data_IF_429091913827
#
_entry.id   IF_429091913827
#
_cell.length_a   1.000
_cell.length_b   1.000
_cell.length_c   1.000
_cell.angle_alpha   90.00
_cell.angle_beta   90.00
_cell.angle_gamma   90.00
#
_symmetry.space_group_name_H-M   'P 1'
#
loop_
_entity.id
_entity.type
_entity.pdbx_description
1 polymer ?
#
# COMPACT_ATOMS: atom_id res chain seq x y z
N UNK A 1 -7.28 -17.76 13.09
CA UNK A 1 -8.82 -16.99 12.61
C UNK A 1 -9.21 -17.56 12.08
N UNK A 2 -10.75 -17.03 11.44
CA UNK A 2 -11.78 -17.33 9.90
C UNK A 2 -12.00 -16.41 9.57
N UNK A 3 -12.58 -16.91 8.29
CA UNK A 3 -12.94 -16.07 7.40
C UNK A 3 -13.54 -14.41 8.00
N UNK A 4 -14.56 -14.80 8.82
CA UNK A 4 -15.58 -13.42 9.24
C UNK A 4 -14.37 -12.58 9.78
N UNK A 5 -13.51 -13.57 11.09
CA UNK A 5 -12.44 -12.38 11.29
C UNK A 5 -11.79 -11.66 10.95
N UNK A 6 -11.03 -12.34 9.42
CA UNK A 6 -10.32 -11.73 8.72
C UNK A 6 -11.04 -10.28 8.10
N UNK A 7 -12.33 -10.71 7.63
CA UNK A 7 -13.58 -9.55 6.93
C UNK A 7 -13.45 -8.18 8.06
N UNK A 8 -13.75 -8.40 9.17
CA UNK A 8 -13.80 -7.44 10.73
C UNK A 8 -12.25 -7.01 10.68
N UNK A 9 -11.01 -7.39 10.71
CA UNK A 9 -9.78 -6.92 10.36
C UNK A 9 -9.43 -6.00 9.51
N UNK A 10 -10.12 -6.27 8.32
CA UNK A 10 -9.94 -5.73 7.16
C UNK A 10 -10.49 -4.25 6.94
N UNK A 11 -11.71 -4.47 7.99
CA UNK A 11 -12.41 -3.46 8.10
C UNK A 11 -12.40 -2.31 8.98
N UNK A 12 -11.30 -2.77 10.10
CA UNK A 12 -11.37 -1.87 11.27
C UNK A 12 -10.48 -0.56 10.86
N UNK A 13 -10.89 0.69 11.44
CA UNK A 13 -10.17 1.75 11.30
C UNK A 13 -8.98 2.07 12.04
N UNK A 14 -8.37 0.96 12.67
CA UNK A 14 -7.13 1.10 13.59
C UNK A 14 -6.09 0.42 13.59
N UNK A 15 -6.50 -0.82 12.40
CA UNK A 15 -5.79 -1.56 12.06
C UNK A 15 -5.02 -1.00 10.57
N UNK A 16 -4.17 -0.91 10.24
CA UNK A 16 -3.39 -0.16 8.87
C UNK A 16 -2.17 -1.11 8.36
N UNK A 17 -1.43 -1.69 9.28
CA UNK A 17 -0.46 -2.56 9.31
C UNK A 17 -1.02 -3.93 9.65
N UNK A 18 -0.74 -4.89 9.11
CA UNK A 18 -1.12 -6.65 9.32
C UNK A 18 0.25 -7.49 9.16
N UNK A 19 1.17 -7.14 9.28
CA UNK A 19 2.26 -8.06 9.97
C UNK A 19 2.21 -8.89 10.90
N UNK A 20 2.14 -8.26 11.78
CA UNK A 20 1.69 -9.47 13.16
C UNK A 20 0.68 -10.58 13.48
N UNK A 21 -0.80 -9.95 11.82
CA UNK A 21 -1.75 -10.87 12.19
C UNK A 21 -1.36 -11.72 11.26
N UNK A 22 -0.32 -12.12 9.85
CA UNK A 22 -0.16 -13.11 9.37
C UNK A 22 -0.29 -14.09 9.66
N UNK A 23 0.90 -14.50 10.70
CA UNK A 23 1.02 -15.90 11.77
C UNK A 23 -0.36 -16.39 12.11
N UNK A 24 -1.16 -15.72 12.46
CA UNK A 24 -2.61 -16.39 12.59
C UNK A 24 -3.58 -17.14 11.75
N UNK A 25 -2.74 -17.00 10.90
CA UNK A 25 -3.76 -17.90 9.41
C UNK A 25 -2.40 -18.89 8.77
N UNK A 26 -2.83 -20.31 8.56
CA UNK A 26 -1.85 -21.06 8.33
C UNK A 26 -1.39 -20.13 6.63
N UNK A 27 0.19 -20.57 6.27
CA UNK A 27 0.84 -20.28 4.96
C UNK A 27 0.00 -20.06 3.78
N UNK A 28 -0.45 -21.44 3.47
CA UNK A 28 -1.11 -21.90 2.48
C UNK A 28 -2.50 -21.58 2.40
N UNK A 29 -2.90 -20.81 2.93
CA UNK A 29 -4.83 -20.98 3.16
C UNK A 29 -4.91 -19.24 2.40
N UNK A 30 -5.74 -18.85 1.64
CA UNK A 30 -6.19 -18.14 1.04
C UNK A 30 -6.48 -17.03 1.43
N UNK A 31 -6.89 -16.84 2.71
CA UNK A 31 -6.77 -15.67 4.03
C UNK A 31 -5.38 -14.93 3.89
N UNK A 32 -4.36 -16.25 4.46
CA UNK A 32 -2.92 -15.68 4.54
C UNK A 32 -2.46 -15.04 3.43
N UNK A 33 -2.69 -15.45 2.29
CA UNK A 33 -2.47 -14.74 0.68
C UNK A 33 -3.13 -13.51 0.87
N UNK A 34 -4.54 -13.38 1.25
CA UNK A 34 -5.22 -12.00 0.97
C UNK A 34 -4.39 -11.06 2.07
N UNK A 35 -4.07 -11.95 3.13
CA UNK A 35 -3.46 -10.50 4.16
C UNK A 35 -1.89 -10.71 3.25
N UNK A 36 -1.26 -11.39 2.62
CA UNK A 36 0.26 -11.32 2.52
C UNK A 36 -0.19 -10.08 1.30
N UNK A 37 -1.06 -9.78 0.62
CA UNK A 37 -1.37 -8.47 0.15
C UNK A 37 -1.59 -7.40 0.47
N UNK A 38 -2.88 -7.45 1.79
CA UNK A 38 -2.42 -5.85 2.55
C UNK A 38 -1.57 -5.76 3.53
N UNK A 39 -0.33 -6.94 3.30
CA UNK A 39 0.77 -6.71 4.38
C UNK A 39 2.02 -5.73 3.39
N UNK A 40 2.30 -6.14 2.14
CA UNK A 40 2.98 -6.18 1.51
C UNK A 40 3.08 -6.07 -0.52
N UNK A 41 1.85 -6.29 -0.47
CA UNK A 41 1.17 -6.34 -2.43
C UNK A 41 0.37 -4.77 -2.42
N UNK A 42 0.25 -4.76 -3.44
CA UNK A 42 -0.61 -3.57 -3.93
C UNK A 42 -1.91 -3.90 -4.70
N UNK A 43 -2.86 -3.01 -5.13
CA UNK A 43 -4.01 -3.36 -5.31
C UNK A 43 -4.09 -4.56 -6.76
N UNK A 44 -3.19 -4.25 -7.38
CA UNK A 44 -3.17 -5.27 -8.44
C UNK A 44 -2.88 -6.86 -8.28
N UNK A 45 -1.89 -6.39 -7.18
CA UNK A 45 -1.88 -8.43 -6.24
C UNK A 45 -3.22 -8.60 -6.13
N UNK A 46 -3.96 -7.75 -5.52
CA UNK A 46 -5.17 -8.27 -5.20
C UNK A 46 -5.95 -8.78 -6.34
N UNK A 47 -5.81 -8.16 -7.16
CA UNK A 47 -6.98 -8.42 -8.57
C UNK A 47 -6.62 -9.39 -9.08
N UNK A 48 -5.54 -10.13 -9.11
CA UNK A 48 -5.02 -11.40 -9.68
C UNK A 48 -5.24 -12.17 -8.79
N UNK A 49 -5.03 -12.15 -7.11
CA UNK A 49 -5.60 -13.02 -6.57
C UNK A 49 -7.37 -13.17 -6.07
N UNK A 50 -8.02 -12.41 -6.70
CA UNK A 50 -9.50 -11.98 -6.58
C UNK A 50 -9.86 -13.05 -7.33
N UNK A 51 -9.79 -13.70 -8.37
CA UNK A 51 -9.80 -14.91 -9.29
C UNK A 51 -10.21 -16.14 -8.54
N UNK A 52 -9.28 -15.92 -7.78
CA UNK A 52 -9.36 -17.63 -7.08
C UNK A 52 -10.03 -17.01 -5.41
N UNK A 53 -10.32 -16.06 -4.90
CA UNK A 53 -10.95 -16.03 -3.42
C UNK A 53 -12.36 -16.36 -3.52
N UNK A 54 -12.97 -16.87 -2.63
CA UNK A 54 -14.04 -17.16 -2.86
C UNK A 54 -15.15 -16.07 -2.09
N UNK A 55 -16.05 -16.04 -2.86
CA UNK A 55 -17.22 -14.78 -2.93
C UNK A 55 -17.47 -13.94 -1.36
N UNK A 56 -17.33 -14.43 -0.22
CA UNK A 56 -17.19 -14.08 1.00
C UNK A 56 -16.00 -13.20 1.21
N UNK A 57 -15.26 -13.52 0.75
CA UNK A 57 -13.77 -12.56 0.60
C UNK A 57 -13.33 -11.74 -0.44
N UNK A 58 -14.59 -11.85 -1.19
CA UNK A 58 -14.02 -10.48 -2.23
C UNK A 58 -14.27 -8.83 -2.04
N UNK A 59 -13.70 -8.24 -1.96
CA UNK A 59 -13.91 -6.94 -1.33
C UNK A 59 -14.77 -6.29 -2.63
N UNK A 60 -15.63 -5.76 -1.72
CA UNK A 60 -16.32 -4.85 -2.58
C UNK A 60 -15.75 -3.69 -3.13
N UNK A 61 -15.85 -2.82 -4.53
CA UNK A 61 -15.37 -1.98 -4.80
C UNK A 61 -15.15 -0.86 -3.62
N UNK A 62 -16.44 -0.21 -2.80
CA UNK A 62 -15.91 1.12 -2.04
C UNK A 62 -16.39 0.38 -0.85
N UNK A 63 -15.68 -0.33 -0.16
CA UNK A 63 -15.54 -1.38 0.98
C UNK A 63 -14.48 -0.71 1.70
N UNK A 64 -14.34 -0.51 2.87
CA UNK A 64 -12.99 0.23 3.60
C UNK A 64 -11.81 -0.92 3.54
N UNK A 65 -12.08 -2.18 3.48
CA UNK A 65 -11.11 -3.14 3.10
C UNK A 65 -10.03 -2.55 2.01
N UNK A 66 -11.15 -2.32 0.57
CA UNK A 66 -10.48 -2.14 -0.81
C UNK A 66 -10.17 -0.65 -0.33
N UNK A 67 -10.78 0.63 -0.09
CA UNK A 67 -10.01 1.56 0.16
C UNK A 67 -8.49 2.06 1.06
N UNK A 68 -8.70 1.25 1.31
CA UNK A 68 -7.45 0.80 2.88
C UNK A 68 -6.18 0.30 2.16
N UNK A 69 -6.72 -0.57 0.94
CA UNK A 69 -5.70 -1.43 0.32
C UNK A 69 -5.12 -0.42 -0.77
N UNK A 70 -6.00 0.03 -1.04
CA UNK A 70 -5.59 1.75 -2.67
C UNK A 70 -4.64 2.62 -1.55
N UNK A 71 -5.20 3.03 -0.52
CA UNK A 71 -4.26 3.71 0.50
C UNK A 71 -2.61 3.37 0.55
N UNK A 72 -2.75 1.85 0.76
CA UNK A 72 -1.51 1.05 0.93
C UNK A 72 -0.61 1.02 -0.38
N UNK A 73 -1.59 0.96 -1.42
CA UNK A 73 -1.35 0.57 -3.04
C UNK A 73 -0.74 2.50 -3.18
N UNK A 74 -1.14 3.27 -2.93
CA UNK A 74 -0.71 4.97 -2.85
C UNK A 74 0.69 5.56 -2.45
N UNK A 75 0.90 4.79 -1.07
CA UNK A 75 1.52 4.51 -0.12
C UNK A 75 3.03 3.92 -0.55
N UNK A 76 2.54 2.67 -1.62
CA UNK A 76 4.38 1.95 -2.01
C UNK A 76 4.45 2.47 -3.35
N UNK A 77 3.38 3.62 -4.16
CA UNK A 77 3.92 4.18 -5.32
C UNK A 77 4.57 5.37 -5.29
N UNK A 78 4.54 6.09 -4.24
CA UNK A 78 5.28 7.19 -3.76
C UNK A 78 6.92 6.73 -3.13
N UNK A 79 6.98 5.99 -2.47
CA UNK A 79 7.60 5.07 -2.07
C UNK A 79 9.30 5.30 -3.25
N UNK A 80 8.18 4.82 -4.68
CA UNK A 80 9.81 5.10 -6.04
C UNK A 80 9.48 6.36 -6.34
N UNK A 81 8.49 7.09 -6.08
CA UNK A 81 8.25 8.10 -7.04
C UNK A 81 7.75 9.76 -6.32
N UNK A 82 8.79 10.68 -6.33
CA UNK A 82 7.94 12.19 -5.91
C UNK A 82 6.58 12.54 -6.51
N UNK A 83 6.64 12.48 -7.71
CA UNK A 83 4.91 12.75 -8.23
C UNK A 83 3.92 11.71 -8.99
N UNK A 84 2.76 11.94 -8.60
CA UNK A 84 1.79 11.28 -9.20
C UNK A 84 0.74 11.91 -10.57
N UNK A 85 0.70 11.55 -11.77
CA UNK A 85 -0.51 12.23 -12.46
C UNK A 85 -1.69 11.21 -11.85
N UNK A 86 -2.66 11.82 -12.14
CA UNK A 86 -4.29 11.03 -11.90
C UNK A 86 -4.39 10.42 -12.53
N UNK A 87 -3.71 10.20 -14.05
CA UNK A 87 -4.38 9.12 -14.73
C UNK A 87 -3.11 7.99 -14.19
N UNK A 88 -1.68 8.12 -14.00
CA UNK A 88 -1.23 6.86 -13.45
C UNK A 88 -1.86 6.44 -12.05
N UNK A 89 -2.03 7.29 -11.25
CA UNK A 89 -2.71 6.81 -9.77
C UNK A 89 -3.75 6.21 -10.15
N UNK A 90 -4.90 6.60 -11.07
CA UNK A 90 -6.15 6.14 -11.41
C UNK A 90 -5.85 4.42 -11.72
N UNK A 91 -4.85 4.43 -12.64
CA UNK A 91 -4.52 2.75 -12.62
C UNK A 91 -4.16 2.13 -11.70
N UNK A 92 -3.19 2.98 -11.23
CA UNK A 92 -2.54 2.03 -10.00
C UNK A 92 -3.55 1.66 -9.11
N UNK A 93 -4.54 2.36 -8.53
CA UNK A 93 -5.39 2.37 -7.39
C UNK A 93 -6.43 1.48 -7.74
N UNK A 94 -6.76 1.68 -9.32
CA UNK A 94 -8.01 1.33 -9.83
C UNK A 94 -9.08 2.03 -9.41
N UNK A 95 -8.71 3.32 -9.48
CA UNK A 95 -10.09 4.34 -9.74
C UNK A 95 -10.83 4.94 -10.33
N UNK A 96 -11.96 4.87 -10.35
CA UNK A 96 -12.95 5.54 -11.72
C UNK A 96 -12.72 6.71 -12.47
N UNK A 97 -12.25 7.66 -11.61
CA UNK A 97 -12.02 9.37 -11.34
C UNK A 97 -11.66 10.30 -10.48
N UNK A 98 -10.60 11.02 -11.30
CA UNK A 98 -9.58 11.87 -10.51
C UNK A 98 -10.17 12.20 -8.57
N UNK A 99 -11.72 12.26 -8.54
CA UNK A 99 -12.09 12.22 -7.56
C UNK A 99 -11.73 11.38 -6.54
N UNK A 100 -12.10 10.07 -6.83
CA UNK A 100 -11.37 9.00 -6.29
C UNK A 100 -10.07 9.19 -5.39
N UNK A 101 -9.05 9.36 -6.40
CA UNK A 101 -7.82 9.67 -6.46
C UNK A 101 -7.50 10.52 -5.25
N UNK A 102 -8.13 11.58 -5.57
CA UNK A 102 -8.23 12.55 -4.54
C UNK A 102 -8.56 12.12 -2.85
N UNK A 103 -9.65 11.66 -2.95
CA UNK A 103 -10.12 10.83 -1.63
C UNK A 103 -9.64 10.06 -1.09
N UNK A 104 -8.80 8.88 -1.97
CA UNK A 104 -7.62 7.88 -1.61
C UNK A 104 -6.73 8.52 -0.97
N UNK A 105 -5.74 9.32 -1.75
CA UNK A 105 -4.53 10.34 -1.43
C UNK A 105 -5.29 11.25 -0.33
N UNK A 106 -5.73 11.83 0.43
CA UNK A 106 -6.61 12.56 1.66
C UNK A 106 -6.63 11.19 2.34
N UNK A 107 -6.89 10.36 2.43
CA UNK A 107 -7.67 9.44 3.11
C UNK A 107 -5.86 8.56 3.57
N UNK A 108 -5.11 8.18 2.92
CA UNK A 108 -4.01 8.24 2.93
C UNK A 108 -3.13 9.01 3.69
N UNK A 109 -3.04 10.04 3.52
CA UNK A 109 -3.13 11.12 4.49
C UNK A 109 -3.14 11.38 5.89
N UNK A 110 -4.54 11.39 5.99
CA UNK A 110 -5.36 11.14 6.85
C UNK A 110 -4.83 10.04 8.28
N UNK A 111 -4.37 8.70 7.78
CA UNK A 111 -3.69 7.81 8.17
C UNK A 111 -2.05 8.14 8.11
N UNK A 112 -1.52 9.03 8.50
CA UNK A 112 -0.02 9.31 8.22
C UNK A 112 0.84 7.92 7.30
N UNK A 113 0.06 7.67 6.16
CA UNK A 113 1.01 6.99 5.70
C UNK A 113 1.74 7.96 4.45
N UNK A 114 0.91 9.23 4.00
CA UNK A 114 1.80 10.07 2.78
C UNK A 114 1.66 11.36 3.41
N UNK A 115 2.15 12.46 3.24
CA UNK A 115 2.05 14.25 3.26
C UNK A 115 2.20 14.03 1.94
N UNK A 116 0.97 14.83 1.30
CA UNK A 116 0.90 15.07 -0.03
C UNK A 116 0.21 16.32 -0.25
N UNK A 117 0.75 17.05 -1.60
CA UNK A 117 0.15 18.19 -2.09
C UNK A 117 -0.72 18.20 -3.41
N UNK A 118 -1.71 18.78 -3.81
CA UNK A 118 -2.41 18.56 -4.75
C UNK A 118 -1.74 19.57 -5.78
N UNK A 119 -1.42 19.17 -6.90
CA UNK A 119 -1.61 20.37 -8.07
C UNK A 119 -2.44 20.35 -9.26
N UNK A 120 -3.93 21.00 -8.79
CA UNK A 120 -4.54 20.68 -10.32
C UNK A 120 -4.33 21.41 -11.55
N UNK A 121 -3.71 21.74 -11.43
CA UNK A 121 -3.18 22.78 -12.85
C UNK A 121 -2.50 21.87 -13.18
N UNK A 122 -1.57 21.29 -12.64
CA UNK A 122 -0.58 20.49 -13.42
C UNK A 122 -1.39 18.61 -13.37
N UNK A 123 -2.43 18.72 -12.72
CA UNK A 123 -3.22 17.19 -12.67
C UNK A 123 -2.17 16.29 -12.17
N UNK A 124 -1.45 16.74 -10.83
CA UNK A 124 -0.68 15.53 -10.95
C UNK A 124 -0.97 16.02 -8.70
N UNK A 125 -0.23 15.14 -7.56
CA UNK A 125 0.01 15.10 -6.30
C UNK A 125 1.52 14.51 -6.55
N UNK A 126 1.75 16.01 -5.81
CA UNK A 126 3.11 15.51 -5.82
C UNK A 126 3.60 15.04 -3.64
N UNK A 127 4.51 14.00 -3.75
CA UNK A 127 4.71 13.31 -2.32
C UNK A 127 5.66 14.15 -1.44
N UNK A 128 5.30 14.91 -0.66
CA UNK A 128 6.65 15.36 0.39
C UNK A 128 7.44 14.46 1.15
N UNK A 129 6.07 13.33 2.13
CA UNK A 129 7.10 12.41 2.95
C UNK A 129 6.19 11.00 2.37
N UNK A 130 6.71 10.01 2.48
CA UNK A 130 6.08 8.59 2.44
C UNK A 130 6.54 7.68 3.89
N UNK A 131 5.53 7.16 4.65
CA UNK A 131 5.79 5.90 5.85
C UNK A 131 6.40 4.75 4.84
N UNK A 132 7.05 4.15 5.69
CA UNK A 132 7.62 2.81 5.43
C UNK A 132 6.17 2.00 5.69
N UNK A 133 6.08 1.51 4.42
CA UNK A 133 5.88 -0.14 4.80
C UNK A 133 6.61 -1.38 5.19
N UNK A 134 5.55 -2.48 5.58
CA UNK A 134 6.40 -3.46 6.25
C UNK A 134 7.41 -4.30 4.80
N UNK A 135 8.71 -4.93 5.26
CA UNK A 135 9.19 -4.96 4.61
C UNK A 135 9.21 -6.89 5.05
N UNK A 136 9.26 -7.51 3.91
CA UNK A 136 9.22 -9.59 4.33
C UNK A 136 10.51 -9.49 4.90
N UNK A 137 10.47 -10.19 5.59
CA UNK A 137 11.67 -10.82 6.69
C UNK A 137 12.39 -11.90 6.14
N UNK A 138 13.01 -11.70 4.67
CA UNK A 138 13.77 -12.19 3.75
C UNK A 138 15.04 -11.44 4.04
N UNK A 139 16.68 -12.58 4.00
CA UNK A 139 17.33 -11.81 3.38
C UNK A 139 17.47 -10.82 2.15
N UNK A 140 17.00 -10.90 1.29
CA UNK A 140 17.03 -10.08 0.46
C UNK A 140 16.37 -9.19 0.58
N UNK A 141 15.31 -8.64 0.37
CA UNK A 141 15.15 -7.65 1.22
C UNK A 141 15.37 -6.85 1.93
N UNK A 142 15.98 -7.01 3.41
CA UNK A 142 17.01 -6.73 4.42
C UNK A 142 18.28 -6.56 3.49
N UNK A 143 19.16 -7.19 2.77
CA UNK A 143 20.25 -6.07 1.52
C UNK A 143 19.75 -5.44 0.83
N UNK A 144 18.49 -5.50 0.70
CA UNK A 144 17.67 -3.72 -0.27
C UNK A 144 18.03 -2.87 0.61
N UNK A 145 17.22 -2.97 1.91
CA UNK A 145 16.91 -2.06 2.75
C UNK A 145 18.62 -1.52 3.21
N UNK A 146 19.47 -2.46 3.82
CA UNK A 146 20.91 -2.37 3.75
C UNK A 146 21.49 -1.09 2.30
N UNK A 147 21.38 -1.86 1.70
CA UNK A 147 21.84 -1.29 -0.03
C UNK A 147 21.66 0.19 -0.09
N UNK A 148 20.29 0.35 0.22
CA UNK A 148 19.60 1.70 0.25
C UNK A 148 20.51 2.81 1.40
N UNK A 149 20.49 2.49 2.21
CA UNK A 149 21.22 3.27 3.46
C UNK A 149 22.66 3.30 3.28
N UNK A 150 23.34 2.40 2.46
CA UNK A 150 24.45 2.49 2.04
C UNK A 150 24.97 3.90 1.05
N UNK A 151 24.07 3.42 -0.27
CA UNK A 151 24.55 4.19 -1.62
C UNK A 151 23.98 5.56 -0.98
N UNK A 152 22.60 5.69 0.19
CA UNK A 152 22.41 7.25 0.74
C UNK A 152 23.50 7.74 1.56
N UNK A 153 24.38 7.31 2.28
CA UNK A 153 25.61 7.49 2.89
C UNK A 153 26.82 8.21 1.57
N UNK A 154 27.14 7.06 0.82
CA UNK A 154 27.88 7.53 0.22
C UNK A 154 27.66 8.72 -0.94
N UNK A 155 26.27 8.98 -1.36
CA UNK A 155 25.87 10.07 -2.35
C UNK A 155 26.01 11.07 -1.38
N UNK A 156 25.92 11.41 0.27
CA UNK A 156 25.92 12.39 1.36
C UNK A 156 27.32 12.97 1.22
N UNK A 157 28.48 11.74 1.09
CA UNK A 157 29.63 11.77 1.24
C UNK A 157 30.46 12.45 0.28
N UNK A 158 30.03 12.16 -1.29
CA UNK A 158 30.33 12.94 -2.16
C UNK A 158 29.89 14.20 -2.67
N UNK A 159 28.79 14.79 -1.48
CA UNK A 159 29.18 16.18 -1.61
C UNK A 159 29.12 16.96 -0.47
N UNK A 160 29.66 16.48 0.70
CA UNK A 160 30.51 17.43 1.64
C UNK A 160 31.83 16.59 2.07
N UNK A 161 32.49 16.28 0.88
CA UNK A 161 34.01 16.44 0.38
C UNK A 161 34.50 17.41 -0.54
#
# INVERSE_FOLDING_TARGET
MNHSQLIELLNDETTIFFYDHLQKFPADSIEHKLLDVFTFGVWNDYLDLEKDLPADLKLKPNSRAAQKLKCLTITSFFLNNIKGRYETLKEVIGAKDEEEVENIAIMAQGFGLVRIQIDQNASEIDCLRVSSRCIRNTPEDLDKVIGNIRDMKLRIKEVTN
#
